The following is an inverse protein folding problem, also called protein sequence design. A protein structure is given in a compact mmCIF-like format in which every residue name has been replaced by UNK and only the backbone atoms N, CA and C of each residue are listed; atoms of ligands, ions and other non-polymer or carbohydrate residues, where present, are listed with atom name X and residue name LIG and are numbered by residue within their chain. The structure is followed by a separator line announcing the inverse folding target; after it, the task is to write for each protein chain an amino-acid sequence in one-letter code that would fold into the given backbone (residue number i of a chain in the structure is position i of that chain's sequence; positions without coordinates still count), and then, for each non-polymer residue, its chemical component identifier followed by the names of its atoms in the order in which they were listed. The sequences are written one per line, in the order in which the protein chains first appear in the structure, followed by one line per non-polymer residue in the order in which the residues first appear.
data_IF_855499646359
#
_entry.id   IF_855499646359
#
_cell.length_a   1.000
_cell.length_b   1.000
_cell.length_c   1.000
_cell.angle_alpha   90.00
_cell.angle_beta   90.00
_cell.angle_gamma   90.00
#
_symmetry.space_group_name_H-M   'P 1'
#
loop_
_entity.id
_entity.type
_entity.pdbx_description
1 polymer ?
#
# COMPACT_ATOMS: atom_id res chain seq x y z
N UNK A 1 -26.55 70.89 -17.96
CA UNK A 1 -26.78 70.34 -16.56
C UNK A 1 -27.23 68.79 -17.08
N UNK A 2 -26.08 67.64 -16.35
CA UNK A 2 -25.83 66.47 -16.64
C UNK A 2 -27.31 65.06 -17.11
N UNK A 3 -27.30 64.22 -17.51
CA UNK A 3 -27.84 63.17 -18.01
C UNK A 3 -26.96 62.33 -16.85
N UNK A 4 -27.46 61.54 -15.43
CA UNK A 4 -26.97 60.71 -14.68
C UNK A 4 -26.70 59.13 -15.24
N UNK A 5 -25.41 58.79 -15.33
CA UNK A 5 -25.50 57.21 -15.68
C UNK A 5 -25.22 56.21 -13.88
N UNK A 6 -25.31 55.21 -14.36
CA UNK A 6 -25.48 54.53 -13.11
C UNK A 6 -26.52 53.34 -12.42
N UNK A 7 -26.73 52.10 -12.09
CA UNK A 7 -26.07 50.83 -12.78
C UNK A 7 -26.80 49.69 -12.48
N UNK A 8 -26.53 48.72 -13.59
CA UNK A 8 -26.80 47.43 -14.06
C UNK A 8 -26.80 46.69 -12.21
N UNK A 9 -27.47 46.12 -11.65
CA UNK A 9 -27.18 45.28 -10.51
C UNK A 9 -26.84 43.97 -10.99
N UNK A 10 -25.36 43.85 -10.88
CA UNK A 10 -25.08 41.99 -10.90
C UNK A 10 -25.94 41.53 -9.65
N UNK A 11 -26.41 40.47 -9.63
CA UNK A 11 -27.18 39.82 -8.47
C UNK A 11 -26.01 39.00 -8.31
N UNK A 12 -24.84 38.66 -6.85
CA UNK A 12 -23.80 37.91 -6.56
C UNK A 12 -24.51 36.86 -6.23
N UNK A 13 -23.41 35.99 -6.70
CA UNK A 13 -23.89 34.01 -6.76
C UNK A 13 -23.44 34.02 -5.62
N UNK A 14 -24.29 33.73 -4.61
CA UNK A 14 -23.80 32.99 -2.90
C UNK A 14 -22.42 31.90 -3.37
N UNK A 15 -21.15 31.69 -4.01
CA UNK A 15 -20.65 30.77 -3.37
C UNK A 15 -20.55 29.61 -1.71
N UNK A 16 -21.02 29.06 -2.21
CA UNK A 16 -21.31 27.62 -0.47
C UNK A 16 -19.66 27.22 -0.13
N UNK A 17 -19.59 28.13 0.61
CA UNK A 17 -17.92 27.54 1.06
C UNK A 17 -17.99 26.51 2.15
N UNK A 18 -17.17 25.32 1.46
CA UNK A 18 -15.99 24.51 2.23
C UNK A 18 -16.77 23.86 3.46
N UNK A 19 -16.50 22.25 2.71
CA UNK A 19 -16.89 21.01 3.48
C UNK A 19 -15.08 20.83 3.53
N UNK A 20 -14.34 21.12 4.68
CA UNK A 20 -13.68 21.01 5.51
C UNK A 20 -13.02 18.82 4.62
N UNK A 21 -12.13 18.78 4.21
CA UNK A 21 -11.78 17.63 3.54
C UNK A 21 -10.51 17.33 4.80
N UNK A 22 -10.84 16.36 5.57
CA UNK A 22 -9.45 16.34 6.54
C UNK A 22 -8.63 15.71 5.47
N UNK A 23 -7.17 15.73 5.01
CA UNK A 23 -6.63 15.58 5.05
C UNK A 23 -5.36 14.72 5.65
N UNK A 24 -5.91 13.45 6.10
CA UNK A 24 -4.68 12.41 6.92
C UNK A 24 -3.74 12.36 5.72
N UNK A 25 -2.40 12.95 5.37
CA UNK A 25 -1.51 12.73 5.63
C UNK A 25 -0.23 11.82 6.24
N UNK A 26 -0.99 11.05 5.66
CA UNK A 26 0.00 9.79 6.51
C UNK A 26 1.36 9.87 6.34
N UNK A 27 2.29 10.78 7.06
CA UNK A 27 3.43 11.40 7.03
C UNK A 27 4.52 9.92 6.60
N UNK A 28 5.02 9.85 5.44
CA UNK A 28 6.17 8.91 5.36
C UNK A 28 7.11 9.70 5.96
N UNK A 29 8.07 8.88 7.06
CA UNK A 29 8.79 8.70 7.62
C UNK A 29 9.92 8.15 7.03
N UNK A 30 10.56 8.83 6.37
CA UNK A 30 12.17 8.43 5.50
C UNK A 30 13.02 7.72 6.24
N UNK A 31 13.10 8.46 7.56
CA UNK A 31 14.30 7.46 8.86
C UNK A 31 14.11 6.18 9.52
N UNK A 32 12.46 5.40 9.95
CA UNK A 32 11.92 4.55 10.20
C UNK A 32 12.64 3.07 10.05
N UNK A 33 13.26 2.94 9.29
CA UNK A 33 13.51 1.85 8.49
C UNK A 33 14.67 0.71 8.66
N UNK A 34 15.57 1.67 9.53
CA UNK A 34 16.65 1.24 10.08
C UNK A 34 17.09 0.89 11.45
N UNK A 35 16.60 -0.18 12.36
CA UNK A 35 16.84 0.26 13.72
C UNK A 35 18.54 0.95 13.91
N UNK A 36 18.30 1.78 14.76
CA UNK A 36 19.52 2.49 15.36
C UNK A 36 20.46 1.67 15.82
N UNK A 37 21.56 1.40 14.92
CA UNK A 37 22.89 0.39 15.74
C UNK A 37 22.86 0.33 17.08
N UNK A 38 22.73 -0.62 17.66
CA UNK A 38 22.98 -1.41 19.01
C UNK A 38 24.41 -1.65 19.18
N UNK A 39 24.67 -1.42 19.91
CA UNK A 39 26.08 -1.29 20.38
C UNK A 39 26.49 -3.01 19.99
N UNK A 40 28.07 -2.90 19.14
CA UNK A 40 28.82 -3.84 18.24
C UNK A 40 29.49 -4.48 19.31
N UNK A 41 28.81 -5.49 19.88
CA UNK A 41 29.35 -6.83 21.00
C UNK A 41 28.99 -7.64 22.05
N UNK A 42 27.70 -8.02 22.08
CA UNK A 42 27.36 -8.92 23.08
C UNK A 42 27.58 -10.42 22.62
N UNK A 43 28.16 -10.99 22.82
CA UNK A 43 28.30 -12.44 23.34
C UNK A 43 26.80 -13.20 23.24
N UNK A 44 26.50 -13.58 22.31
CA UNK A 44 25.36 -14.84 22.43
C UNK A 44 24.22 -14.75 23.15
N UNK A 45 23.30 -14.02 22.07
CA UNK A 45 21.68 -14.29 22.01
C UNK A 45 20.88 -14.12 20.64
N UNK A 46 20.96 -14.86 20.38
CA UNK A 46 20.19 -15.48 19.20
C UNK A 46 19.21 -15.87 19.23
N UNK A 47 17.80 -16.14 19.78
CA UNK A 47 17.04 -17.05 19.55
C UNK A 47 15.13 -16.34 19.34
N UNK A 48 14.22 -16.37 18.51
CA UNK A 48 14.22 -17.24 17.38
C UNK A 48 13.19 -16.26 16.19
N UNK A 49 13.10 -16.80 15.24
CA UNK A 49 11.75 -17.86 15.18
C UNK A 49 12.17 -18.96 15.20
N UNK A 50 11.01 -19.68 15.72
CA UNK A 50 11.43 -21.11 16.37
C UNK A 50 12.08 -22.34 15.63
N UNK A 51 13.23 -22.83 15.95
CA UNK A 51 13.80 -24.04 15.78
C UNK A 51 13.81 -24.60 14.59
N UNK A 52 13.43 -24.07 13.87
CA UNK A 52 13.83 -24.04 11.80
C UNK A 52 13.52 -22.62 11.05
N UNK A 53 14.99 -21.98 11.53
CA UNK A 53 14.54 -20.46 10.88
C UNK A 53 13.65 -20.17 9.80
N UNK A 54 12.37 -19.58 10.40
CA UNK A 54 11.73 -19.33 9.19
C UNK A 54 11.89 -17.91 8.32
N UNK A 55 11.19 -17.19 7.65
CA UNK A 55 11.55 -16.53 7.10
C UNK A 55 11.12 -14.51 7.70
N UNK A 56 12.24 -13.59 7.28
CA UNK A 56 12.56 -12.55 8.28
C UNK A 56 11.47 -11.57 7.16
N UNK A 57 11.61 -11.43 6.12
CA UNK A 57 10.72 -10.43 5.46
C UNK A 57 10.09 -11.06 3.94
N UNK A 58 9.06 -10.67 3.70
CA UNK A 58 8.32 -10.33 2.25
C UNK A 58 8.50 -8.75 1.56
N UNK A 59 8.66 -9.08 0.22
CA UNK A 59 8.35 -8.08 -0.55
C UNK A 59 7.08 -8.03 -1.12
N UNK A 60 6.33 -7.17 -0.50
CA UNK A 60 4.76 -6.63 -0.44
C UNK A 60 4.75 -5.39 -1.76
N UNK A 61 3.42 -6.51 -2.27
CA UNK A 61 3.03 -4.93 -3.60
C UNK A 61 2.33 -3.71 -2.90
N UNK A 62 2.79 -2.44 -2.84
CA UNK A 62 2.49 -0.94 -2.55
C UNK A 62 1.53 -0.65 -3.43
N UNK A 63 0.51 0.19 -3.38
CA UNK A 63 0.35 0.85 -4.38
C UNK A 63 0.71 2.17 -4.32
N UNK A 64 1.30 2.65 -6.34
CA UNK A 64 1.74 3.59 -6.04
C UNK A 64 1.05 5.03 -6.70
N UNK A 65 -0.22 4.88 -6.59
CA UNK A 65 -1.34 5.79 -6.80
C UNK A 65 -2.13 5.03 -6.40
N UNK A 66 -3.44 5.50 -6.45
CA UNK A 66 -4.97 4.98 -5.92
C UNK A 66 -5.43 4.09 -7.32
N UNK A 67 -5.89 3.08 -7.01
CA UNK A 67 -6.37 1.91 -7.83
C UNK A 67 -7.38 1.87 -7.66
N UNK A 68 -8.29 1.67 -8.62
CA UNK A 68 -9.65 1.35 -8.78
C UNK A 68 -9.77 0.06 -8.77
N UNK A 69 -11.30 -0.59 -8.45
CA UNK A 69 -11.65 -1.91 -8.52
C UNK A 69 -12.05 -1.75 -10.42
N UNK A 70 -11.46 -3.07 -11.11
CA UNK A 70 -11.68 -3.54 -12.30
C UNK A 70 -10.02 -3.47 -13.42
N UNK A 71 -9.20 -2.77 -12.59
CA UNK A 71 -7.68 -2.13 -12.72
C UNK A 71 -7.38 -3.69 -12.99
N UNK A 72 -6.13 -3.22 -13.97
CA UNK A 72 -4.82 -4.17 -14.02
C UNK A 72 -3.73 -3.89 -13.23
N UNK A 73 -3.49 -4.92 -12.10
CA UNK A 73 -1.86 -4.48 -11.96
C UNK A 73 -0.54 -4.87 -12.77
N UNK A 74 -0.10 -3.95 -13.05
CA UNK A 74 1.56 -4.22 -13.89
C UNK A 74 2.71 -4.74 -13.78
N UNK A 75 2.32 -5.45 -12.46
CA UNK A 75 3.86 -5.93 -11.35
C UNK A 75 4.84 -4.76 -11.19
N UNK A 76 5.97 -5.66 -10.77
CA UNK A 76 7.20 -5.13 -10.51
C UNK A 76 7.63 -3.89 -11.78
N UNK A 77 8.32 -2.80 -11.55
CA UNK A 77 9.23 -2.10 -13.03
C UNK A 77 7.79 -1.07 -13.28
N UNK A 78 6.45 -1.27 -13.19
CA UNK A 78 5.49 -0.23 -13.92
C UNK A 78 5.02 0.71 -12.74
N UNK A 79 3.66 1.12 -13.54
CA UNK A 79 3.26 2.04 -13.07
C UNK A 79 1.85 1.83 -11.58
N UNK A 80 1.76 0.74 -11.31
CA UNK A 80 0.30 0.31 -10.62
C UNK A 80 0.75 0.06 -9.14
N UNK A 81 1.93 -0.37 -8.60
CA UNK A 81 2.80 -1.12 -7.63
C UNK A 81 4.06 -0.66 -7.17
N UNK A 82 4.60 -0.47 -6.32
CA UNK A 82 5.91 -0.83 -5.92
C UNK A 82 6.35 -1.77 -4.89
N UNK A 83 7.47 -2.63 -4.36
CA UNK A 83 7.92 -3.73 -3.80
C UNK A 83 8.20 -2.75 -2.52
N UNK A 84 7.56 -2.70 -1.16
CA UNK A 84 7.59 -2.63 -0.19
C UNK A 84 8.13 -3.78 0.77
N UNK A 85 9.18 -3.55 1.96
CA UNK A 85 9.81 -4.60 2.57
C UNK A 85 8.72 -5.08 3.69
N UNK A 86 8.48 -5.95 4.44
CA UNK A 86 7.74 -6.25 5.47
C UNK A 86 7.83 -7.21 6.15
N UNK A 87 8.30 -7.20 7.50
CA UNK A 87 8.57 -8.23 8.41
C UNK A 87 7.75 -9.49 8.00
N UNK A 88 8.00 -10.63 7.69
CA UNK A 88 7.38 -11.89 7.20
C UNK A 88 5.84 -12.02 8.13
N UNK A 89 6.00 -11.83 9.49
CA UNK A 89 4.60 -11.71 10.48
C UNK A 89 3.75 -10.98 10.02
N UNK A 90 4.11 -9.79 10.01
CA UNK A 90 3.58 -8.46 9.75
C UNK A 90 2.63 -8.96 8.00
N UNK A 91 3.09 -9.36 6.99
CA UNK A 91 3.08 -9.97 5.93
C UNK A 91 1.91 -10.87 5.97
N UNK A 92 2.21 -11.74 6.93
CA UNK A 92 1.35 -13.20 6.72
C UNK A 92 -0.03 -12.41 7.48
N UNK A 93 0.38 -11.39 8.29
CA UNK A 93 -1.13 -11.41 9.63
C UNK A 93 -2.30 -10.11 8.55
N UNK A 94 -1.03 -9.19 7.26
CA UNK A 94 -2.35 -8.66 6.59
C UNK A 94 -2.87 -9.44 5.35
N UNK A 95 -2.53 -10.60 5.02
CA UNK A 95 -2.65 -11.13 3.95
C UNK A 95 -1.78 -10.94 2.67
N UNK A 96 -0.77 -9.92 2.55
CA UNK A 96 -0.35 -9.28 1.91
C UNK A 96 0.33 -9.73 -0.09
N UNK A 97 0.07 -9.52 -0.37
CA UNK A 97 0.13 -9.68 -2.00
C UNK A 97 1.47 -9.83 -2.37
N UNK A 98 2.38 -10.74 -2.23
CA UNK A 98 3.62 -10.99 -2.83
C UNK A 98 3.55 -9.75 -4.13
N UNK A 99 4.46 -8.93 -4.24
CA UNK A 99 5.16 -8.20 -5.33
C UNK A 99 5.48 -9.36 -6.58
N UNK A 100 6.25 -10.14 -6.35
CA UNK A 100 6.19 -10.97 -7.83
C UNK A 100 5.30 -12.29 -8.01
N UNK A 101 4.24 -11.55 -7.35
CA UNK A 101 2.72 -12.32 -7.70
C UNK A 101 1.92 -11.52 -8.07
N UNK A 102 2.07 -10.16 -8.07
CA UNK A 102 1.56 -8.81 -8.56
C UNK A 102 1.11 -8.70 -9.99
N UNK A 103 1.81 -9.31 -11.07
CA UNK A 103 1.70 -8.76 -12.61
C UNK A 103 0.57 -9.60 -13.09
N UNK A 104 -0.23 -8.46 -13.73
CA UNK A 104 -1.92 -9.14 -14.78
C UNK A 104 -2.75 -9.56 -13.71
N UNK A 105 -2.52 -9.15 -12.48
CA UNK A 105 -3.79 -9.16 -11.27
C UNK A 105 -4.69 -8.13 -11.10
N UNK A 106 -5.90 -8.74 -11.78
CA UNK A 106 -7.04 -7.89 -11.47
C UNK A 106 -7.25 -7.00 -10.11
N UNK A 107 -7.60 -6.26 -9.80
CA UNK A 107 -8.20 -5.24 -8.57
C UNK A 107 -9.76 -5.41 -8.63
N UNK A 108 -10.17 -5.90 -7.28
CA UNK A 108 -11.59 -6.04 -7.57
C UNK A 108 -12.35 -4.99 -6.29
N UNK A 109 -11.24 -4.10 -5.62
CA UNK A 109 -11.95 -3.25 -4.68
C UNK A 109 -10.89 -2.53 -4.93
N UNK A 110 -11.40 -0.85 -4.52
CA UNK A 110 -10.27 0.45 -4.34
C UNK A 110 -8.94 0.18 -3.60
N UNK A 111 -7.90 0.57 -3.86
CA UNK A 111 -6.99 0.40 -3.13
C UNK A 111 -6.08 2.02 -3.30
N UNK A 112 -6.37 2.73 -1.66
CA UNK A 112 -5.59 3.92 -1.71
C UNK A 112 -3.92 3.62 -2.08
N UNK A 113 -3.23 5.11 -2.75
CA UNK A 113 -2.26 5.19 -2.53
C UNK A 113 -1.32 4.52 -1.72
N UNK A 114 -0.35 3.94 -1.43
CA UNK A 114 0.75 3.67 -0.41
C UNK A 114 0.31 2.89 0.58
N UNK A 115 -0.88 2.39 0.04
CA UNK A 115 -1.25 1.30 0.93
C UNK A 115 -0.80 -0.20 0.27
N UNK A 116 -0.42 -1.36 1.48
CA UNK A 116 -0.42 -2.59 0.63
C UNK A 116 -1.71 -3.18 0.26
N UNK A 117 -1.29 -3.74 -1.09
CA UNK A 117 -2.13 -4.57 -1.80
C UNK A 117 -2.33 -6.07 -1.01
N UNK A 118 -3.57 -6.12 -0.64
CA UNK A 118 -3.70 -8.29 -0.24
C UNK A 118 -4.29 -8.52 -0.81
N UNK A 119 -4.42 -10.51 -0.72
CA UNK A 119 -5.38 -11.11 -1.38
C UNK A 119 -6.38 -10.89 -1.59
N UNK A 120 -7.03 -9.83 -0.50
CA UNK A 120 -9.07 -9.19 -0.58
C UNK A 120 -8.84 -8.33 -1.39
N UNK A 121 -7.86 -7.84 -2.05
CA UNK A 121 -8.25 -6.70 -3.10
C UNK A 121 -8.07 -7.17 -5.03
N UNK A 122 -7.41 -8.45 -4.79
CA UNK A 122 -7.14 -9.09 -5.67
C UNK A 122 -8.44 -9.88 -6.42
N UNK A 123 -8.52 -10.45 -7.62
CA UNK A 123 -8.76 -11.55 -8.05
C UNK A 123 -7.66 -12.33 -8.81
N UNK A 124 -7.08 -13.22 -7.80
CA UNK A 124 -5.52 -14.19 -8.17
C UNK A 124 -5.99 -15.43 -9.22
N UNK A 125 -5.36 -15.79 -10.42
CA UNK A 125 -5.49 -17.32 -10.44
C UNK A 125 -4.73 -17.85 -9.59
N UNK A 126 -5.82 -18.59 -8.88
CA UNK A 126 -5.05 -19.78 -8.08
C UNK A 126 -4.85 -20.89 -9.09
N UNK A 127 -5.00 -21.30 -9.83
CA UNK A 127 -4.27 -22.54 -10.75
C UNK A 127 -2.45 -22.54 -10.88
N UNK A 128 -2.03 -21.06 -10.87
CA UNK A 128 -1.00 -21.00 -11.17
C UNK A 128 0.22 -21.59 -9.94
N UNK A 129 1.03 -22.56 -10.23
CA UNK A 129 2.12 -23.05 -9.42
C UNK A 129 2.35 -21.96 -8.52
N UNK A 130 2.73 -21.04 -8.94
CA UNK A 130 3.52 -19.90 -7.76
C UNK A 130 2.44 -19.17 -6.51
N UNK A 131 1.31 -19.76 -7.04
CA UNK A 131 0.20 -19.48 -6.04
C UNK A 131 0.27 -20.52 -5.09
N UNK A 132 0.00 -21.52 -5.41
CA UNK A 132 0.35 -22.93 -4.69
C UNK A 132 1.53 -22.66 -3.59
N UNK A 133 2.48 -22.31 -4.40
CA UNK A 133 4.24 -22.80 -3.38
C UNK A 133 3.37 -21.47 -2.44
N UNK A 134 3.10 -20.26 -2.59
CA UNK A 134 2.80 -19.33 -1.99
C UNK A 134 1.87 -19.52 -0.42
N UNK A 135 1.10 -20.28 -0.67
CA UNK A 135 -0.11 -20.75 0.16
C UNK A 135 0.56 -21.55 0.96
N UNK A 136 1.34 -23.00 0.92
CA UNK A 136 2.15 -23.51 0.91
C UNK A 136 2.99 -22.91 2.42
N UNK A 137 3.75 -22.24 1.35
CA UNK A 137 4.40 -21.27 2.67
C UNK A 137 3.77 -21.00 3.63
N UNK A 138 2.55 -19.68 3.46
CA UNK A 138 2.21 -19.05 4.42
C UNK A 138 1.46 -20.28 5.69
N UNK A 139 0.68 -21.43 5.07
CA UNK A 139 0.60 -22.21 5.62
C UNK A 139 1.28 -23.43 6.67
N UNK A 140 3.20 -22.98 6.32
CA UNK A 140 4.10 -23.52 7.17
C UNK A 140 4.50 -22.81 7.88
N UNK A 141 4.19 -21.17 7.81
CA UNK A 141 5.17 -19.89 8.96
C UNK A 141 3.89 -19.54 9.79
N UNK A 142 2.52 -19.22 9.67
CA UNK A 142 1.18 -18.49 10.05
C UNK A 142 0.74 -19.79 11.74
#
# INVERSE_FOLDING_TARGET
MTPGKGGLGHGKLKRNTSKTVSKNKGSYDPGGFFPKKGPRGAPGGVFGPGERGGPWGDVAATAKRTLKAGEMLDGEGGYTVWGKLLPASTSLERRALPLGLAHQVKVIRDVPEGDTVTWDDVEMDTSLKAYSIRKEFEKAFS
#
